data_IF_034954485536
#
_entry.id   IF_034954485536
#
_cell.length_a   1.000
_cell.length_b   1.000
_cell.length_c   1.000
_cell.angle_alpha   90.00
_cell.angle_beta   90.00
_cell.angle_gamma   90.00
#
_symmetry.space_group_name_H-M   'P 1'
#
loop_
_entity.id
_entity.type
_entity.pdbx_description
1 polymer ?
#
# COMPACT_ATOMS: atom_id res chain seq x y z
N UNK A 1 8.03 14.98 22.19
CA UNK A 1 8.68 14.39 20.93
C UNK A 1 7.52 13.19 20.69
N UNK A 2 6.82 12.91 19.25
CA UNK A 2 6.01 11.75 19.34
C UNK A 2 6.77 10.40 18.94
N UNK A 3 6.40 9.70 19.04
CA UNK A 3 7.21 8.26 18.98
C UNK A 3 6.82 7.14 17.92
N UNK A 4 7.29 7.21 16.91
CA UNK A 4 6.52 6.14 16.18
C UNK A 4 7.62 4.59 16.30
N UNK A 5 6.70 3.46 15.14
CA UNK A 5 7.27 2.54 14.94
C UNK A 5 7.06 2.52 13.46
N UNK A 6 7.96 1.65 12.84
CA UNK A 6 8.41 1.24 11.27
C UNK A 6 7.81 -0.05 11.03
N UNK A 7 7.31 -0.60 10.71
CA UNK A 7 7.06 -2.12 9.74
C UNK A 7 8.26 -1.81 8.29
N UNK A 8 8.95 -2.01 8.40
CA UNK A 8 9.50 -2.05 6.64
C UNK A 8 10.24 -0.83 6.44
N UNK A 9 11.22 -0.69 7.01
CA UNK A 9 11.78 0.77 7.39
C UNK A 9 13.01 1.06 6.31
N UNK A 10 13.39 -0.23 5.76
CA UNK A 10 14.47 -0.48 4.43
C UNK A 10 13.56 -0.33 3.28
N UNK A 11 12.45 -0.68 3.32
CA UNK A 11 11.64 -0.10 2.34
C UNK A 11 11.41 1.22 1.04
N UNK A 12 10.71 1.39 0.78
CA UNK A 12 10.59 2.95 -0.25
C UNK A 12 10.01 3.52 0.54
N UNK A 13 8.82 3.58 1.01
CA UNK A 13 8.04 4.36 1.93
C UNK A 13 8.79 4.53 3.76
N UNK A 14 9.39 3.03 4.05
CA UNK A 14 10.23 3.28 5.23
C UNK A 14 11.16 4.43 5.06
N UNK A 15 12.19 4.38 4.38
CA UNK A 15 13.45 5.10 3.51
C UNK A 15 13.03 6.95 3.86
N UNK A 16 11.80 6.86 3.32
CA UNK A 16 11.03 8.56 2.48
C UNK A 16 10.79 8.32 4.48
N UNK A 17 9.79 7.72 5.17
CA UNK A 17 9.45 8.14 6.90
C UNK A 17 10.85 8.58 7.56
N UNK A 18 11.90 7.97 7.47
CA UNK A 18 12.89 8.74 7.48
C UNK A 18 13.74 9.37 7.44
N UNK A 19 13.11 10.27 6.08
CA UNK A 19 13.48 11.17 5.50
C UNK A 19 12.70 12.34 6.30
N UNK A 20 11.47 12.12 6.51
CA UNK A 20 10.83 13.06 7.01
C UNK A 20 10.93 13.16 8.96
N UNK A 21 11.33 12.09 9.15
CA UNK A 21 12.25 12.54 10.72
C UNK A 21 13.40 13.21 10.75
N UNK A 22 14.55 12.35 10.03
CA UNK A 22 15.46 14.31 9.72
C UNK A 22 15.05 15.22 9.34
N UNK A 23 13.84 15.70 8.62
CA UNK A 23 13.73 16.81 8.02
C UNK A 23 13.16 17.85 9.33
N UNK A 24 12.35 17.12 10.19
CA UNK A 24 11.13 18.06 11.12
C UNK A 24 12.06 17.60 12.56
N UNK A 25 13.30 16.38 13.09
CA UNK A 25 13.61 16.92 14.21
C UNK A 25 12.80 16.46 15.50
N UNK A 26 11.72 16.31 15.23
CA UNK A 26 10.90 16.01 16.28
C UNK A 26 9.97 15.36 16.69
N UNK A 27 10.29 14.28 16.15
CA UNK A 27 9.75 12.46 15.80
C UNK A 27 10.77 11.43 16.58
N UNK A 28 10.71 10.79 17.37
CA UNK A 28 12.22 10.02 17.88
C UNK A 28 11.18 8.39 17.11
N UNK A 29 12.11 7.51 16.47
CA UNK A 29 11.81 6.39 15.93
C UNK A 29 12.49 5.25 17.27
N UNK A 30 11.30 4.71 17.92
CA UNK A 30 11.82 4.13 18.87
C UNK A 30 11.64 2.60 18.38
N UNK A 31 11.08 1.74 17.47
CA UNK A 31 11.16 0.97 17.28
C UNK A 31 11.51 0.78 14.78
N UNK A 32 12.34 -0.36 14.47
CA UNK A 32 12.24 -0.30 13.33
C UNK A 32 12.54 -1.36 13.06
N UNK A 33 12.11 -1.97 11.29
CA UNK A 33 11.88 -3.50 10.65
C UNK A 33 12.67 -3.62 9.70
N UNK A 34 13.06 -4.77 8.65
CA UNK A 34 13.16 -5.43 7.62
C UNK A 34 13.07 -6.19 7.64
N UNK A 35 12.73 -6.79 6.08
CA UNK A 35 12.65 -7.93 5.71
C UNK A 35 13.77 -8.83 5.75
N UNK A 36 15.11 -8.79 4.69
CA UNK A 36 16.29 -9.41 5.09
C UNK A 36 17.57 -8.16 4.55
N UNK A 37 17.09 -7.29 4.32
CA UNK A 37 17.80 -5.69 4.09
C UNK A 37 18.85 -5.48 5.45
N UNK A 38 19.74 -6.26 6.49
CA UNK A 38 20.21 -5.99 7.40
C UNK A 38 21.35 -4.91 7.24
N UNK A 39 21.89 -4.83 6.11
CA UNK A 39 22.86 -3.71 6.16
C UNK A 39 22.34 -2.29 6.28
N UNK A 40 21.03 -2.11 5.28
CA UNK A 40 20.77 -0.60 5.68
C UNK A 40 20.43 -0.36 6.97
N UNK A 41 19.33 -1.78 7.41
CA UNK A 41 18.95 -1.51 8.75
C UNK A 41 19.83 -1.40 10.18
N UNK A 42 21.31 -1.80 10.03
CA UNK A 42 22.37 -1.74 10.69
C UNK A 42 22.33 -0.08 11.07
N UNK A 43 22.63 0.14 9.18
CA UNK A 43 22.67 1.93 8.67
C UNK A 43 21.85 3.14 9.75
N UNK A 44 20.82 2.54 9.68
CA UNK A 44 19.20 3.19 9.86
C UNK A 44 19.61 3.20 11.98
N UNK A 45 19.88 1.97 12.24
CA UNK A 45 20.25 1.66 13.67
C UNK A 45 21.23 2.42 14.38
N UNK A 46 21.85 2.77 13.61
CA UNK A 46 23.02 3.56 13.60
C UNK A 46 22.95 5.03 14.19
N UNK A 47 22.35 5.27 13.18
CA UNK A 47 21.59 7.04 12.82
C UNK A 47 20.40 7.47 13.86
N UNK A 48 19.47 6.88 14.13
CA UNK A 48 18.21 6.78 14.81
C UNK A 48 18.20 6.36 15.77
N UNK A 49 19.73 5.22 16.41
CA UNK A 49 19.23 5.00 17.90
C UNK A 49 17.92 4.07 18.47
N UNK A 50 17.14 3.25 17.41
CA UNK A 50 15.97 2.63 18.00
C UNK A 50 16.42 2.10 19.43
N UNK A 51 15.34 1.80 19.89
CA UNK A 51 15.22 0.83 21.18
C UNK A 51 15.15 -0.68 20.89
N UNK A 52 14.32 -0.47 19.81
CA UNK A 52 14.17 -2.24 19.27
C UNK A 52 14.33 -1.92 17.80
N UNK A 53 14.34 -3.23 17.01
CA UNK A 53 14.68 -3.88 15.46
C UNK A 53 14.55 -5.10 15.67
N UNK A 54 13.53 -5.38 14.66
CA UNK A 54 12.97 -6.83 13.78
C UNK A 54 13.34 -6.72 12.43
N UNK A 55 13.77 -8.02 12.18
CA UNK A 55 13.99 -8.61 10.86
C UNK A 55 13.38 -10.16 10.74
N UNK A 56 12.82 -9.69 9.60
CA UNK A 56 11.88 -10.80 9.33
C UNK A 56 12.47 -12.48 9.00
N UNK A 57 13.74 -12.84 8.60
CA UNK A 57 14.45 -13.63 8.22
C UNK A 57 15.43 -13.57 9.53
N UNK A 58 15.40 -15.08 10.31
CA UNK A 58 16.01 -15.42 11.29
C UNK A 58 17.35 -15.26 11.45
N UNK A 59 17.97 -16.09 10.15
CA UNK A 59 19.37 -15.74 9.95
C UNK A 59 19.61 -14.57 9.87
N UNK A 60 19.15 -14.07 9.30
CA UNK A 60 19.59 -12.67 9.24
C UNK A 60 19.48 -11.74 10.43
N UNK A 61 18.47 -12.28 11.00
CA UNK A 61 18.65 -11.68 12.92
C UNK A 61 19.65 -11.53 13.50
N UNK A 62 20.07 -12.85 13.73
CA UNK A 62 21.18 -13.38 14.84
C UNK A 62 22.88 -12.68 13.44
N UNK A 63 22.55 -11.92 12.59
CA UNK A 63 23.88 -11.57 11.67
C UNK A 63 23.85 -10.45 12.23
N UNK A 64 22.50 -9.67 11.80
CA UNK A 64 22.58 -8.46 12.71
C UNK A 64 22.81 -8.15 14.31
N UNK A 65 22.74 -9.35 15.29
CA UNK A 65 22.91 -9.16 16.35
C UNK A 65 24.29 -9.34 16.49
N UNK A 66 24.83 -9.75 15.73
CA UNK A 66 26.47 -9.75 16.13
C UNK A 66 26.66 -8.50 15.38
N UNK A 67 26.18 -7.59 14.44
CA UNK A 67 26.80 -6.59 13.97
C UNK A 67 26.55 -5.36 15.29
N UNK A 68 25.57 -5.22 15.65
CA UNK A 68 25.31 -4.36 16.69
C UNK A 68 25.48 -4.28 18.19
N UNK A 69 26.16 -5.39 18.37
CA UNK A 69 26.40 -5.69 20.06
C UNK A 69 26.92 -4.43 20.56
N UNK A 70 27.83 -3.61 19.97
CA UNK A 70 28.23 -1.96 20.14
C UNK A 70 26.83 -1.33 20.86
N UNK A 71 25.72 -1.52 20.48
CA UNK A 71 24.53 -0.83 20.59
C UNK A 71 23.87 -1.21 21.33
N UNK A 72 22.86 -0.61 22.64
CA UNK A 72 21.91 -0.74 23.18
C UNK A 72 20.64 -1.26 22.62
N UNK A 73 20.54 -2.01 21.29
CA UNK A 73 19.28 -1.63 20.59
C UNK A 73 18.80 -3.40 21.03
N UNK A 74 17.72 -4.16 21.35
CA UNK A 74 17.19 -5.56 21.31
C UNK A 74 16.77 -5.95 19.83
N UNK A 75 16.92 -6.75 19.15
CA UNK A 75 17.18 -7.23 18.06
C UNK A 75 15.74 -8.62 18.11
N UNK A 76 14.67 -8.77 17.57
CA UNK A 76 13.73 -9.62 17.46
C UNK A 76 13.70 -9.92 16.08
N UNK A 77 13.07 -11.19 15.98
CA UNK A 77 13.07 -11.64 14.47
C UNK A 77 11.86 -12.50 14.47
N UNK A 78 11.96 -12.47 12.81
CA UNK A 78 10.01 -13.46 12.59
C UNK A 78 8.71 -12.79 12.94
N UNK A 79 7.91 -13.27 12.79
CA UNK A 79 6.75 -12.74 13.03
C UNK A 79 6.56 -12.17 14.33
N UNK A 80 6.79 -12.88 15.17
CA UNK A 80 7.02 -12.18 16.50
C UNK A 80 7.58 -11.15 17.00
N UNK A 81 9.22 -11.54 16.13
CA UNK A 81 9.77 -10.21 16.10
C UNK A 81 8.95 -8.50 16.17
N UNK A 82 8.06 -9.09 14.77
CA UNK A 82 7.56 -7.57 13.87
C UNK A 82 5.88 -7.50 14.73
N UNK A 83 5.57 -8.59 15.77
CA UNK A 83 4.40 -8.19 16.73
C UNK A 83 4.75 -7.15 17.71
N UNK A 84 6.22 -7.61 18.29
CA UNK A 84 6.61 -7.06 19.28
C UNK A 84 6.62 -5.72 19.32
N UNK A 85 7.62 -5.45 17.87
CA UNK A 85 7.74 -3.99 17.57
C UNK A 85 6.70 -3.13 17.11
N UNK A 86 5.80 -3.99 16.84
CA UNK A 86 4.08 -2.98 16.36
C UNK A 86 3.43 -2.59 17.84
N UNK A 87 4.09 -3.51 18.98
CA UNK A 87 3.29 -3.31 20.31
C UNK A 87 4.08 -2.79 21.78
N UNK A 88 5.18 -1.98 20.54
CA UNK A 88 6.15 -1.10 22.03
C UNK A 88 5.16 -0.39 22.36
N UNK A 89 5.45 -0.15 24.16
CA UNK A 89 4.76 0.67 24.87
C UNK A 89 4.68 2.14 24.43
N UNK A 90 6.32 2.52 24.25
CA UNK A 90 6.55 3.91 23.55
C UNK A 90 6.08 4.62 22.11
N UNK A 91 6.02 3.32 21.61
CA UNK A 91 5.40 4.15 20.15
C UNK A 91 4.13 4.50 20.60
N UNK A 92 4.00 5.88 19.64
CA UNK A 92 2.33 6.13 19.33
C UNK A 92 1.66 5.67 18.38
N UNK A 93 2.19 5.67 16.98
CA UNK A 93 2.27 5.60 15.85
C UNK A 93 3.02 4.54 15.77
N UNK A 94 2.20 3.28 14.65
CA UNK A 94 2.83 2.36 13.71
C UNK A 94 3.05 2.96 11.95
N UNK A 95 3.84 2.88 11.95
CA UNK A 95 4.04 3.21 10.26
C UNK A 95 4.27 1.65 9.55
N UNK A 96 3.19 1.17 8.77
CA UNK A 96 3.10 0.20 7.93
C UNK A 96 3.62 0.29 7.02
N UNK A 97 4.65 -0.04 6.55
CA UNK A 97 5.44 0.09 5.09
C UNK A 97 6.23 -1.15 5.05
N UNK A 98 5.60 -2.37 5.30
CA UNK A 98 6.13 -3.56 4.40
C UNK A 98 4.93 -4.03 3.29
N UNK A 99 5.15 -4.95 2.91
CA UNK A 99 4.51 -5.21 1.54
C UNK A 99 4.04 -6.34 1.95
N UNK A 100 3.03 -6.71 1.15
CA UNK A 100 1.94 -7.46 1.43
C UNK A 100 1.36 -8.47 2.48
N UNK A 101 0.64 -9.27 2.51
CA UNK A 101 -0.58 -9.56 3.57
C UNK A 101 0.30 -10.09 5.29
N UNK A 102 1.66 -10.02 4.86
CA UNK A 102 2.16 -10.32 6.74
C UNK A 102 1.97 -8.82 7.23
N UNK A 103 1.68 -7.89 6.96
CA UNK A 103 1.72 -6.60 7.70
C UNK A 103 0.43 -6.97 8.57
N UNK A 104 -0.58 -7.37 7.88
CA UNK A 104 -2.29 -7.84 8.85
C UNK A 104 -1.67 -7.94 10.53
N UNK A 105 -1.19 -9.08 10.92
CA UNK A 105 -1.44 -9.67 11.95
C UNK A 105 -0.57 -8.74 12.87
N UNK A 106 0.79 -7.42 13.14
CA UNK A 106 1.67 -6.78 13.49
C UNK A 106 1.09 -5.66 13.35
N UNK A 107 -0.07 -4.94 12.40
CA UNK A 107 -1.14 -4.07 12.31
C UNK A 107 -2.33 -3.87 13.25
N UNK A 108 -2.86 -5.43 13.25
CA UNK A 108 -4.07 -5.89 14.51
C UNK A 108 -3.65 -5.54 15.80
N UNK A 109 -2.49 -6.34 16.19
CA UNK A 109 -1.76 -6.15 17.22
C UNK A 109 -1.49 -4.76 17.64
N UNK A 110 -1.22 -3.55 17.33
CA UNK A 110 -1.03 -2.24 17.50
C UNK A 110 -2.14 -2.17 17.52
N UNK A 111 -3.11 -2.12 17.04
CA UNK A 111 -4.09 -1.57 16.93
C UNK A 111 -4.72 -1.82 18.39
N UNK A 112 -4.98 -2.91 18.57
CA UNK A 112 -5.43 -3.46 20.18
C UNK A 112 -4.22 -3.36 21.67
N UNK A 113 -2.71 -3.07 20.69
CA UNK A 113 -1.93 -2.16 22.08
C UNK A 113 -2.67 -0.48 21.76
N UNK A 114 -3.50 0.26 21.55
CA UNK A 114 -3.75 1.24 21.34
C UNK A 114 -3.21 2.20 20.24
N UNK A 115 -2.57 1.99 19.72
CA UNK A 115 -1.72 2.53 18.64
C UNK A 115 -2.29 3.20 16.83
N UNK A 116 -2.40 4.52 16.44
CA UNK A 116 -2.78 4.60 15.29
C UNK A 116 -1.64 3.86 14.25
N UNK A 117 -2.33 4.06 13.53
CA UNK A 117 -2.07 3.41 12.20
C UNK A 117 -1.41 4.16 10.72
N UNK A 118 -0.13 5.02 10.65
CA UNK A 118 0.31 5.40 9.49
C UNK A 118 0.25 4.21 8.68
N UNK A 119 -1.12 3.89 7.56
CA UNK A 119 -1.22 2.69 6.15
C UNK A 119 -0.80 3.29 5.49
N UNK A 120 0.55 2.26 4.93
CA UNK A 120 1.02 2.39 3.52
C UNK A 120 0.63 1.23 3.11
N UNK A 121 0.77 0.01 3.80
CA UNK A 121 0.01 -1.33 3.58
C UNK A 121 -1.13 -1.21 2.98
N UNK A 122 -1.43 -1.11 1.83
CA UNK A 122 -2.87 -1.13 1.23
C UNK A 122 -4.01 -2.50 1.28
N UNK A 123 -2.68 -3.62 1.24
CA UNK A 123 -3.50 -5.15 1.39
C UNK A 123 -4.09 -5.49 2.65
N UNK A 124 -3.74 -4.81 3.64
CA UNK A 124 -4.52 -4.79 4.86
C UNK A 124 -5.59 -4.62 5.00
N UNK A 125 -6.38 -3.63 4.25
CA UNK A 125 -7.45 -3.00 4.12
C UNK A 125 -8.31 -3.99 2.92
N UNK A 126 -7.75 -3.85 1.65
CA UNK A 126 -7.88 -4.91 0.65
C UNK A 126 -8.69 -6.37 1.26
N UNK A 127 -7.80 -6.77 1.89
CA UNK A 127 -8.22 -8.49 2.14
C UNK A 127 -8.79 -8.45 3.46
N UNK A 128 -8.70 -7.68 4.87
CA UNK A 128 -9.13 -8.05 5.99
C UNK A 128 -10.20 -6.40 6.54
N UNK A 129 -10.46 -5.54 5.15
CA UNK A 129 -11.08 -4.78 5.60
C UNK A 129 -12.17 -4.94 6.58
N UNK A 130 -13.39 -5.52 6.32
CA UNK A 130 -14.29 -5.65 6.91
C UNK A 130 -13.74 -6.24 8.75
N UNK A 131 -12.39 -6.58 8.77
CA UNK A 131 -12.23 -6.95 10.49
C UNK A 131 -11.16 -5.69 11.03
N UNK A 132 -10.56 -4.88 9.96
CA UNK A 132 -9.95 -3.88 10.60
C UNK A 132 -10.13 -2.84 11.31
N UNK A 133 -11.54 -2.17 10.03
CA UNK A 133 -12.74 -1.02 10.02
C UNK A 133 -13.14 -1.12 11.87
N UNK A 134 -13.81 -1.91 12.05
CA UNK A 134 -14.43 -2.26 12.99
C UNK A 134 -13.47 -2.67 14.44
N UNK A 135 -12.26 -3.19 14.58
CA UNK A 135 -11.44 -3.27 15.43
C UNK A 135 -10.90 -1.66 15.72
N UNK A 136 -10.80 -1.23 14.31
CA UNK A 136 -9.99 0.14 14.78
C UNK A 136 -11.29 1.53 15.76
N UNK A 137 -12.65 1.04 15.29
CA UNK A 137 -13.12 1.55 15.99
C UNK A 137 -13.69 1.53 17.18
N UNK A 138 -13.63 0.27 17.45
CA UNK A 138 -13.51 -0.84 18.81
C UNK A 138 -12.25 -0.46 20.17
N UNK A 139 -11.00 -0.14 19.10
CA UNK A 139 -9.77 0.23 19.88
C UNK A 139 -9.98 1.95 20.18
N UNK A 140 -10.52 2.60 19.51
CA UNK A 140 -10.62 3.64 19.56
C UNK A 140 -9.32 4.45 18.88
N UNK A 141 -8.65 3.81 18.12
CA UNK A 141 -7.77 4.16 17.09
C UNK A 141 -7.97 5.09 15.80
N UNK A 142 -7.09 5.58 15.19
CA UNK A 142 -6.68 6.20 13.91
C UNK A 142 -6.15 5.26 12.71
N UNK A 143 -6.61 5.08 11.25
CA UNK A 143 -6.19 4.69 10.29
C UNK A 143 -6.23 6.13 9.29
N UNK A 144 -4.68 6.26 9.53
CA UNK A 144 -4.42 7.55 8.88
C UNK A 144 -3.51 6.76 7.20
N UNK A 145 -4.18 7.47 6.15
CA UNK A 145 -3.61 6.54 5.01
C UNK A 145 -1.98 7.50 4.32
N UNK A 146 -1.58 7.05 3.87
CA UNK A 146 -0.34 7.15 3.27
C UNK A 146 0.02 6.99 2.11
N UNK A 147 -1.14 5.69 1.25
CA UNK A 147 -1.46 6.05 -0.58
C UNK A 147 -1.80 7.17 -0.36
N UNK A 148 -0.95 8.06 -1.59
CA UNK A 148 -0.99 9.09 -2.25
C UNK A 148 -2.54 9.33 -2.44
N UNK A 149 -3.69 8.85 -2.98
CA UNK A 149 -4.85 8.68 -3.45
C UNK A 149 -5.88 9.27 -2.04
N UNK A 150 -5.72 7.91 -1.42
CA UNK A 150 -5.95 7.91 -0.08
C UNK A 150 -5.48 9.36 0.80
N UNK A 151 -4.59 9.58 1.08
CA UNK A 151 -4.18 10.70 1.55
C UNK A 151 -4.66 12.18 0.85
N UNK A 152 -4.94 11.90 -0.34
CA UNK A 152 -5.78 13.10 -0.83
C UNK A 152 -6.96 12.84 -0.75
N UNK A 153 -7.71 11.65 -0.67
CA UNK A 153 -9.15 11.95 -0.42
C UNK A 153 -9.14 12.00 1.14
N UNK A 154 -8.19 11.79 1.94
CA UNK A 154 -8.43 12.28 3.45
C UNK A 154 -8.20 13.46 3.90
N UNK A 155 -7.76 14.52 3.07
CA UNK A 155 -7.01 15.69 3.13
C UNK A 155 -8.38 16.45 2.78
N UNK A 156 -8.93 16.07 1.61
CA UNK A 156 -9.88 16.73 0.99
C UNK A 156 -11.58 16.44 1.91
N UNK A 157 -11.80 15.78 2.78
CA UNK A 157 -12.19 15.27 4.27
C UNK A 157 -12.29 16.15 5.09
N UNK A 158 -10.98 16.63 5.52
CA UNK A 158 -10.82 17.55 6.72
C UNK A 158 -11.58 18.68 6.40
N UNK A 159 -12.58 18.64 8.31
CA UNK A 159 -13.45 19.17 8.38
C UNK A 159 -14.58 19.03 7.56
N UNK A 160 -15.13 18.29 6.86
CA UNK A 160 -16.13 17.77 6.05
C UNK A 160 -16.96 16.70 6.59
N UNK A 161 -18.33 16.75 6.67
CA UNK A 161 -18.76 15.78 6.73
C UNK A 161 -19.30 14.83 6.00
N UNK A 162 -18.63 13.38 6.32
CA UNK A 162 -18.64 12.31 5.17
C UNK A 162 -19.89 11.33 4.77
N UNK A 163 -21.06 12.35 5.23
CA UNK A 163 -22.06 11.55 4.90
C UNK A 163 -22.85 12.34 3.78
N UNK A 164 -22.07 13.58 3.30
CA UNK A 164 -21.76 14.38 2.26
C UNK A 164 -21.67 14.13 0.72
N UNK A 165 -20.46 13.05 1.30
CA UNK A 165 -19.95 12.42 0.11
C UNK A 165 -20.95 12.42 -1.08
N UNK A 166 -20.85 12.69 -2.22
CA UNK A 166 -21.68 11.89 -3.18
C UNK A 166 -20.96 10.84 -3.98
N UNK A 167 -19.62 11.02 -4.14
CA UNK A 167 -18.47 10.60 -5.05
C UNK A 167 -16.91 10.34 -4.61
N UNK A 168 -16.45 9.18 -4.57
CA UNK A 168 -14.83 9.48 -4.48
C UNK A 168 -14.47 9.31 -6.05
N UNK A 169 -13.59 10.40 -6.39
CA UNK A 169 -12.53 10.55 -7.68
C UNK A 169 -11.28 9.99 -7.59
N UNK A 170 -10.98 8.37 -7.62
CA UNK A 170 -9.47 7.96 -8.01
C UNK A 170 -9.01 8.34 -8.88
N UNK A 171 -7.78 9.17 -9.10
CA UNK A 171 -7.02 9.28 -9.92
C UNK A 171 -5.93 7.95 -10.09
N UNK A 172 -5.12 8.60 -11.51
CA UNK A 172 -4.19 6.93 -11.93
C UNK A 172 -4.01 7.62 -13.07
N UNK A 173 -2.33 7.19 -13.05
CA UNK A 173 -1.48 8.33 -13.88
C UNK A 173 -1.63 7.36 -15.63
N UNK A 174 -2.50 5.87 -15.30
CA UNK A 174 -2.83 5.29 -16.65
C UNK A 174 -1.70 4.11 -16.64
N UNK A 175 -0.61 4.26 -15.85
CA UNK A 175 0.43 3.60 -16.37
C UNK A 175 1.73 3.46 -17.32
N UNK A 176 2.25 2.65 -17.65
CA UNK A 176 3.36 3.08 -18.77
C UNK A 176 2.79 2.48 -19.93
N UNK A 177 1.79 1.61 -20.22
CA UNK A 177 1.15 1.19 -21.73
C UNK A 177 -0.25 2.26 -21.89
N UNK A 178 -0.42 3.55 -21.41
CA UNK A 178 -1.65 4.16 -21.47
C UNK A 178 -1.59 4.62 -22.81
N UNK A 179 -2.92 4.04 -23.58
CA UNK A 179 -3.27 4.22 -25.19
C UNK A 179 -2.56 3.13 -25.85
N UNK A 180 -2.39 2.27 -25.47
CA UNK A 180 -1.88 1.15 -26.20
C UNK A 180 -3.25 0.20 -26.47
N UNK A 181 -3.03 -0.58 -27.48
CA UNK A 181 -4.11 -1.28 -27.70
C UNK A 181 -3.68 -2.79 -26.97
N UNK A 182 -4.85 -4.01 -26.76
CA UNK A 182 -4.28 -5.67 -26.46
C UNK A 182 -3.31 -6.18 -26.99
N UNK A 183 -3.37 -5.53 -28.60
CA UNK A 183 -2.20 -6.44 -29.22
C UNK A 183 -0.83 -6.06 -29.29
N UNK A 184 -0.85 -4.77 -28.99
CA UNK A 184 0.00 -3.95 -28.44
C UNK A 184 0.92 -4.55 -27.37
N UNK A 185 0.09 -5.14 -26.72
CA UNK A 185 0.61 -5.42 -25.45
C UNK A 185 0.65 -6.86 -25.27
N UNK A 186 0.75 -7.72 -26.56
CA UNK A 186 1.01 -8.80 -26.13
C UNK A 186 2.75 -9.52 -26.25
N UNK A 187 2.85 -8.87 -26.85
CA UNK A 187 5.36 -8.85 -26.62
C UNK A 187 5.73 -7.81 -25.75
N UNK A 188 5.41 -7.12 -24.93
CA UNK A 188 5.35 -5.99 -23.99
C UNK A 188 6.52 -6.69 -23.15
N UNK A 189 7.83 -6.59 -23.23
CA UNK A 189 8.98 -6.84 -22.10
C UNK A 189 8.58 -6.44 -20.41
N UNK A 190 9.33 -6.90 -19.47
CA UNK A 190 9.42 -6.45 -18.24
C UNK A 190 9.90 -5.33 -18.19
N UNK A 191 11.16 -4.88 -18.97
CA UNK A 191 11.87 -3.66 -19.10
C UNK A 191 10.93 -2.55 -19.52
N UNK A 192 10.17 -2.79 -20.14
CA UNK A 192 8.95 -2.15 -21.23
C UNK A 192 8.13 -1.41 -19.96
N UNK A 193 7.57 -2.72 -19.05
CA UNK A 193 6.42 -2.37 -18.16
C UNK A 193 7.15 -1.83 -16.52
N UNK A 194 7.94 -2.10 -16.61
CA UNK A 194 8.79 -1.42 -15.34
C UNK A 194 9.22 0.05 -15.39
N UNK A 195 8.81 0.84 -16.89
CA UNK A 195 9.54 1.98 -17.26
C UNK A 195 8.30 2.96 -16.94
N UNK A 196 7.64 3.09 -15.50
CA UNK A 196 6.31 4.18 -15.33
C UNK A 196 6.73 6.00 -15.62
N UNK A 197 6.05 6.42 -16.29
CA UNK A 197 6.01 8.02 -16.92
C UNK A 197 6.60 8.69 -15.62
N UNK A 198 5.99 8.88 -14.56
CA UNK A 198 6.21 9.88 -12.93
C UNK A 198 6.66 9.37 -11.63
N UNK A 199 6.81 8.51 -11.83
CA UNK A 199 6.61 7.57 -9.96
C UNK A 199 8.05 6.81 -10.21
N UNK A 200 8.84 7.14 -9.06
CA UNK A 200 9.86 6.04 -9.00
C UNK A 200 9.64 4.80 -7.94
N UNK A 201 9.51 3.85 -8.22
CA UNK A 201 8.67 2.90 -7.41
C UNK A 201 9.28 1.42 -7.48
N UNK A 202 8.46 0.70 -6.39
CA UNK A 202 9.13 -0.89 -6.26
C UNK A 202 8.70 -1.84 -7.60
N UNK A 203 9.44 -2.56 -8.11
CA UNK A 203 8.73 -3.56 -9.19
C UNK A 203 7.68 -4.08 -9.13
N UNK A 204 6.83 -4.26 -7.98
CA UNK A 204 5.97 -5.06 -7.87
C UNK A 204 4.41 -3.86 -8.47
N UNK A 205 4.52 -2.61 -7.25
CA UNK A 205 3.62 -1.66 -7.68
C UNK A 205 3.56 -1.21 -9.21
N UNK A 206 4.78 -0.88 -9.52
CA UNK A 206 5.41 -0.98 -11.17
C UNK A 206 4.14 -1.09 -12.05
N UNK A 207 4.24 -2.75 -12.08
CA UNK A 207 3.55 -3.70 -12.47
C UNK A 207 1.88 -3.73 -12.52
N UNK A 208 2.01 -3.42 -11.02
CA UNK A 208 0.46 -3.22 -11.08
C UNK A 208 -0.09 -1.98 -11.45
N UNK A 209 0.45 -0.96 -11.48
CA UNK A 209 0.29 0.35 -12.21
C UNK A 209 0.04 0.18 -13.94
N UNK A 210 0.77 -0.46 -14.19
CA UNK A 210 1.12 -0.97 -15.97
C UNK A 210 -0.27 -2.10 -16.01
N UNK A 211 -0.90 -2.81 -14.94
CA UNK A 211 -1.77 -3.69 -15.30
C UNK A 211 -3.21 -3.10 -15.04
N UNK A 212 -3.29 -1.76 -14.56
CA UNK A 212 -4.44 -1.10 -13.50
C UNK A 212 -5.08 -1.65 -12.25
N UNK A 213 -4.20 -3.14 -11.71
CA UNK A 213 -4.36 -3.77 -10.51
C UNK A 213 -3.99 -3.21 -9.38
N UNK A 214 -3.38 -1.94 -9.51
CA UNK A 214 -3.40 -0.92 -8.22
C UNK A 214 -4.23 -0.06 -8.07
N UNK A 215 -4.98 0.26 -9.23
CA UNK A 215 -5.76 0.99 -9.44
C UNK A 215 -7.03 0.37 -8.64
N UNK A 216 -6.96 -1.09 -8.80
CA UNK A 216 -8.39 -1.47 -8.76
C UNK A 216 -8.17 -2.36 -6.31
N UNK A 217 -6.92 -2.40 -6.34
CA UNK A 217 -6.84 -2.61 -5.33
C UNK A 217 -7.12 -1.25 -4.05
N UNK A 218 -6.35 0.07 -4.91
CA UNK A 218 -7.06 1.43 -4.32
C UNK A 218 -8.33 1.41 -4.40
N UNK A 219 -9.27 1.23 -4.97
CA UNK A 219 -10.58 1.64 -5.34
C UNK A 219 -10.98 0.58 -3.80
N UNK A 220 -10.67 -0.58 -3.54
CA UNK A 220 -11.34 -1.99 -2.27
C UNK A 220 -10.27 -1.06 -0.98
N UNK A 221 -9.69 -0.34 -1.28
CA UNK A 221 -8.85 0.11 -0.01
C UNK A 221 -9.95 1.88 0.41
N UNK A 222 -9.92 2.19 -0.89
CA UNK A 222 -11.17 3.60 -0.28
C UNK A 222 -12.69 3.57 0.30
N UNK A 223 -12.98 1.92 -0.37
CA UNK A 223 -14.04 1.34 -0.24
C UNK A 223 -14.24 1.12 1.30
N UNK A 224 -13.62 0.97 2.46
CA UNK A 224 -13.12 0.20 3.76
C UNK A 224 -12.95 1.50 4.27
N UNK A 225 -11.75 2.34 3.85
CA UNK A 225 -11.32 3.57 4.57
C UNK A 225 -12.16 4.74 4.78
N UNK A 226 -12.63 4.65 3.87
CA UNK A 226 -14.16 6.09 4.05
C UNK A 226 -15.38 5.50 3.60
N UNK A 227 -15.77 4.07 4.00
CA UNK A 227 -17.45 3.69 4.28
C UNK A 227 -17.90 4.06 3.26
N UNK A 228 -17.78 3.76 1.86
CA UNK A 228 -18.40 4.51 0.45
C UNK A 228 -18.52 3.13 -0.59
N UNK A 229 -19.76 2.97 -0.76
CA UNK A 229 -20.13 1.75 -1.94
C UNK A 229 -19.13 1.89 -3.20
N UNK A 230 -19.07 1.35 -3.79
CA UNK A 230 -18.72 0.63 -5.19
C UNK A 230 -18.88 1.23 -5.92
N UNK A 231 -19.89 1.32 -6.20
CA UNK A 231 -20.74 2.28 -7.42
C UNK A 231 -20.59 4.19 -6.79
N UNK A 232 -20.23 4.72 -5.72
CA UNK A 232 -19.70 5.75 -5.54
C UNK A 232 -18.37 6.29 -6.10
N UNK A 233 -17.28 5.08 -6.56
CA UNK A 233 -16.09 5.41 -6.57
C UNK A 233 -16.06 5.21 -7.98
N UNK A 234 -15.12 6.34 -8.46
CA UNK A 234 -14.86 6.34 -9.90
C UNK A 234 -13.26 6.59 -10.46
N UNK A 235 -12.86 5.89 -11.08
CA UNK A 235 -11.43 6.00 -11.47
C UNK A 235 -11.52 7.15 -12.37
N UNK A 236 -10.62 7.84 -12.45
CA UNK A 236 -10.22 8.77 -13.51
C UNK A 236 -8.92 8.91 -13.77
N UNK A 237 -8.26 8.92 -15.16
CA UNK A 237 -6.63 8.85 -15.47
C UNK A 237 -6.17 10.39 -15.80
N UNK A 238 -5.44 11.14 -14.88
CA UNK A 238 -4.75 12.25 -14.85
C UNK A 238 -3.42 11.98 -15.32
N UNK A 239 -3.07 11.94 -16.14
CA UNK A 239 -1.48 11.70 -16.96
C UNK A 239 -0.56 11.98 -16.43
N UNK A 240 -0.59 13.32 -15.88
CA UNK A 240 0.49 13.69 -15.10
C UNK A 240 0.87 13.55 -13.66
N UNK A 241 -0.19 12.89 -13.00
CA UNK A 241 0.11 12.46 -11.16
C UNK A 241 -0.02 13.78 -10.32
N UNK A 242 -0.74 14.90 -10.98
CA UNK A 242 -0.85 15.88 -9.73
C UNK A 242 -2.04 16.06 -9.15
N UNK A 243 -3.14 16.07 -9.78
CA UNK A 243 -4.42 15.75 -8.51
C UNK A 243 -4.05 14.60 -8.54
N UNK A 244 -3.70 14.36 -6.96
CA UNK A 244 -3.83 12.67 -6.06
C UNK A 244 -4.97 12.43 -6.02
N UNK A 245 -5.93 12.89 -5.92
CA UNK A 245 -7.77 12.33 -6.01
C UNK A 245 -8.57 13.33 -5.70
N UNK A 246 -9.64 13.51 -5.92
CA UNK A 246 -10.92 14.14 -5.79
C UNK A 246 -11.99 13.82 -4.77
N UNK A 247 -12.90 14.57 -4.23
CA UNK A 247 -14.04 14.45 -3.65
C UNK A 247 -15.24 15.01 -4.21
N UNK A 248 -16.34 14.46 -5.13
CA UNK A 248 -17.50 15.12 -5.25
C UNK A 248 -18.87 14.83 -3.73
N UNK A 249 -18.47 16.16 -3.58
CA UNK A 249 -20.09 16.22 -2.21
C UNK A 249 -21.78 16.27 -3.24
N UNK A 250 -22.51 15.96 -2.82
CA UNK A 250 -23.92 16.17 -3.16
C UNK A 250 -24.61 17.31 -3.82
N UNK A 251 -24.00 18.49 -3.01
CA UNK A 251 -24.13 19.71 -3.82
C UNK A 251 -23.44 19.84 -5.12
N UNK A 252 -22.47 18.88 -5.80
CA UNK A 252 -21.86 19.44 -6.70
C UNK A 252 -20.39 19.74 -6.99
N UNK A 253 -19.87 20.34 -5.32
CA UNK A 253 -18.41 20.62 -5.28
C UNK A 253 -17.93 19.51 -5.44
N UNK A 254 -16.33 19.77 -5.69
CA UNK A 254 -15.42 18.65 -6.28
C UNK A 254 -14.03 19.55 -5.38
N UNK A 255 -13.79 18.79 -4.50
CA UNK A 255 -12.54 19.31 -3.82
C UNK A 255 -11.95 18.00 -4.39
N UNK A 256 -10.26 18.70 -4.46
CA UNK A 256 -8.89 17.94 -4.97
C UNK A 256 -7.68 18.42 -4.20
N UNK A 257 -6.88 17.53 -4.08
CA UNK A 257 -5.90 17.70 -3.50
C UNK A 257 -4.72 17.69 -4.49
N UNK A 258 -3.52 18.61 -4.72
CA UNK A 258 -2.73 18.72 -5.83
C UNK A 258 -1.59 18.53 -5.37
N UNK A 259 -0.12 18.00 -5.78
CA UNK A 259 0.91 18.23 -5.38
C UNK A 259 1.93 17.43 -6.44
N UNK A 260 3.40 17.69 -5.85
CA UNK A 260 4.23 17.12 -6.85
C UNK A 260 4.17 15.59 -6.48
N UNK A 261 4.21 14.25 -7.07
CA UNK A 261 4.94 13.34 -7.12
C UNK A 261 6.14 13.00 -6.27
N UNK A 262 5.53 13.21 -4.92
CA UNK A 262 6.36 12.79 -3.79
C UNK A 262 5.73 12.27 -2.67
N UNK A 263 6.00 11.04 -1.95
CA UNK A 263 5.59 10.40 -0.70
C UNK A 263 5.94 10.64 0.50
N UNK A 264 6.53 12.04 0.35
CA UNK A 264 7.33 12.62 1.80
C UNK A 264 5.72 13.35 2.59
N UNK A 265 4.83 14.22 1.19
CA UNK A 265 4.00 14.52 1.55
C UNK A 265 2.94 13.92 2.18
N UNK A 266 1.81 12.86 1.52
CA UNK A 266 1.31 11.94 2.58
C UNK A 266 2.22 11.32 3.80
N UNK A 267 3.10 10.69 3.46
CA UNK A 267 3.91 10.18 4.59
C UNK A 267 3.95 11.34 6.21
N UNK A 268 4.38 12.55 5.48
CA UNK A 268 4.31 13.78 6.51
C UNK A 268 3.10 13.86 7.38
N UNK A 269 1.80 14.36 6.08
CA UNK A 269 0.43 14.14 6.99
C UNK A 269 -0.09 13.30 7.52
N UNK A 270 0.51 12.00 7.49
CA UNK A 270 -0.18 10.90 8.37
C UNK A 270 0.47 11.33 9.61
N UNK A 271 1.63 11.22 9.61
CA UNK A 271 2.28 11.73 11.05
C UNK A 271 2.14 12.75 12.01
N UNK A 272 1.76 13.90 11.37
CA UNK A 272 1.37 15.23 11.74
C UNK A 272 0.21 15.54 12.13
N UNK A 273 -1.12 14.58 11.44
CA UNK A 273 -1.87 15.03 11.29
C UNK A 273 -2.91 15.48 12.95
N UNK A 274 -3.31 16.54 12.53
CA UNK A 274 -4.31 16.76 11.65
C UNK A 274 -3.54 18.29 11.31
N UNK A 275 -2.17 18.47 11.74
CA UNK A 275 -1.56 19.92 11.46
C UNK A 275 -0.61 19.27 10.06
N UNK A 276 -0.11 20.77 9.57
CA UNK A 276 0.64 20.64 8.63
C UNK A 276 1.76 21.23 8.76
N UNK A 277 3.21 20.80 8.14
CA UNK A 277 4.11 20.78 8.50
C UNK A 277 5.05 21.43 7.18
N UNK A 278 5.97 22.37 7.51
CA UNK A 278 7.11 22.93 6.45
C UNK A 278 7.42 21.35 5.86
N UNK A 279 7.77 21.28 4.38
CA UNK A 279 8.13 20.09 3.70
C UNK A 279 9.09 20.48 2.76
N UNK A 280 10.49 20.25 2.67
CA UNK A 280 11.01 20.76 1.45
C UNK A 280 11.13 20.18 0.26
N UNK A 281 11.34 20.60 -1.06
CA UNK A 281 10.87 20.03 -2.42
C UNK A 281 10.05 21.16 -2.99
N UNK A 282 9.91 20.57 -4.24
CA UNK A 282 9.15 21.16 -5.47
C UNK A 282 7.77 21.74 -4.90
N UNK A 283 7.30 22.85 -5.70
CA UNK A 283 6.43 23.98 -5.14
C UNK A 283 5.59 22.87 -6.59
N UNK A 284 4.32 23.36 -7.14
CA UNK A 284 3.14 23.65 -8.51
C UNK A 284 3.34 24.77 -8.35
N UNK A 285 4.19 24.95 -9.74
CA UNK A 285 4.38 26.28 -10.36
C UNK A 285 3.13 26.44 -11.87
N UNK A 286 1.69 26.64 -11.54
CA UNK A 286 0.86 26.57 -12.30
C UNK A 286 0.89 27.56 -13.67
N UNK A 287 1.50 28.24 -13.72
CA UNK A 287 2.29 29.13 -14.61
C UNK A 287 2.86 27.97 -15.86
N UNK A 288 3.74 27.22 -15.63
CA UNK A 288 4.52 26.21 -16.02
C UNK A 288 3.65 25.20 -16.20
N UNK A 289 2.89 24.66 -15.25
CA UNK A 289 1.60 23.47 -15.72
C UNK A 289 0.41 23.82 -16.62
N UNK A 290 0.23 25.18 -16.42
CA UNK A 290 -0.36 25.44 -17.64
C UNK A 290 -2.27 24.97 -18.12
N UNK A 291 -1.93 23.69 -18.51
CA UNK A 291 -3.37 23.02 -18.46
C UNK A 291 -3.33 21.87 -17.32
N UNK A 292 -4.24 20.87 -16.55
CA UNK A 292 -4.51 19.45 -16.40
C UNK A 292 -5.54 18.96 -17.16
N UNK A 293 -5.28 17.64 -17.60
CA UNK A 293 -6.08 16.69 -18.48
C UNK A 293 -6.84 16.00 -17.98
N UNK A 294 -7.89 15.14 -17.72
CA UNK A 294 -8.46 13.86 -17.97
C UNK A 294 -8.58 12.66 -18.93
N UNK A 295 -8.97 11.89 -18.68
CA UNK A 295 -8.55 10.79 -19.79
C UNK A 295 -9.82 9.71 -18.96
N UNK A 296 -10.52 9.33 -19.31
CA UNK A 296 -11.40 7.71 -19.47
C UNK A 296 -10.37 6.71 -19.17
N UNK A 297 -10.67 5.59 -18.39
CA UNK A 297 -9.82 4.90 -17.55
C UNK A 297 -10.03 3.68 -18.72
N UNK A 298 -9.75 3.34 -19.73
CA UNK A 298 -9.87 1.71 -20.34
C UNK A 298 -9.92 0.42 -19.63
N UNK A 299 -10.94 0.24 -19.34
CA UNK A 299 -10.95 -1.02 -18.93
C UNK A 299 -11.46 -1.96 -19.69
N UNK A 300 -11.54 -2.34 -21.23
CA UNK A 300 -11.83 -3.31 -21.89
C UNK A 300 -9.99 -3.73 -21.92
N UNK A 301 -9.07 -2.87 -22.29
CA UNK A 301 -7.71 -3.36 -22.38
C UNK A 301 -7.16 -3.75 -21.38
N UNK A 302 -7.05 -2.93 -20.11
CA UNK A 302 -6.90 -3.76 -18.82
C UNK A 302 -7.41 -4.05 -17.46
N UNK A 303 -7.11 -5.15 -17.72
CA UNK A 303 -8.67 -5.77 -17.00
C UNK A 303 -8.47 -6.01 -15.50
N UNK A 304 -6.85 -5.43 -15.07
CA UNK A 304 -6.37 -5.26 -13.79
C UNK A 304 -7.79 -4.80 -12.53
N UNK A 305 -8.72 -3.58 -12.83
CA UNK A 305 -9.33 -2.95 -12.95
C UNK A 305 -10.77 -3.19 -12.56
N UNK A 306 -11.23 -4.15 -13.22
CA UNK A 306 -12.49 -4.31 -13.48
C UNK A 306 -12.52 -5.64 -12.82
N UNK A 307 -11.45 -6.90 -13.01
CA UNK A 307 -11.40 -8.02 -12.19
C UNK A 307 -11.15 -7.68 -10.61
N UNK A 308 -10.48 -6.28 -9.75
CA UNK A 308 -10.60 -6.06 -8.84
C UNK A 308 -12.12 -5.60 -8.03
N UNK A 309 -12.98 -4.61 -9.35
CA UNK A 309 -14.22 -4.33 -8.58
C UNK A 309 -15.30 -5.44 -8.75
N UNK A 310 -15.01 -6.74 -9.79
CA UNK A 310 -15.95 -8.11 -9.29
C UNK A 310 -15.34 -8.87 -8.12
N UNK A 311 -14.00 -9.08 -8.25
CA UNK A 311 -13.33 -8.95 -6.18
C UNK A 311 -14.09 -8.89 -5.07
N UNK A 312 -13.99 -7.03 -5.29
CA UNK A 312 -14.65 -6.60 -4.38
C UNK A 312 -16.60 -6.38 -3.95
N UNK A 313 -17.35 -6.60 -5.18
CA UNK A 313 -18.55 -7.00 -5.20
C UNK A 313 -19.08 -8.80 -4.77
N UNK A 314 -18.04 -9.39 -5.03
CA UNK A 314 -18.21 -10.61 -4.30
C UNK A 314 -17.74 -10.74 -3.14
N UNK A 315 -16.98 -10.23 -2.59
CA UNK A 315 -16.90 -9.84 -1.13
C UNK A 315 -15.84 -11.04 -0.17
N UNK A 316 -15.96 -11.27 0.51
CA UNK A 316 -15.63 -12.43 1.60
C UNK A 316 -14.03 -12.12 1.16
N UNK A 317 -13.79 -13.66 0.93
CA UNK A 317 -12.41 -14.05 1.22
C UNK A 317 -11.67 -13.75 -0.75
N UNK A 318 -12.48 -13.29 -1.54
CA UNK A 318 -12.61 -13.15 -3.02
C UNK A 318 -11.42 -12.07 -3.07
N UNK A 319 -11.01 -10.73 -2.49
CA UNK A 319 -10.46 -9.76 -2.43
C UNK A 319 -8.86 -10.43 -2.00
N UNK A 320 -8.99 -11.39 -1.34
CA UNK A 320 -8.12 -12.42 -0.76
C UNK A 320 -7.06 -12.96 -1.76
N UNK A 321 -7.98 -13.69 -2.28
CA UNK A 321 -7.63 -14.76 -3.60
C UNK A 321 -7.30 -13.79 -4.90
N UNK A 322 -7.51 -12.37 -5.54
CA UNK A 322 -7.49 -11.53 -6.47
C UNK A 322 -6.06 -10.95 -5.81
N UNK A 323 -5.56 -10.55 -4.61
CA UNK A 323 -4.28 -9.90 -4.11
C UNK A 323 -3.16 -10.91 -4.22
N UNK A 324 -3.80 -11.83 -3.80
CA UNK A 324 -2.07 -13.22 -3.42
C UNK A 324 -1.91 -13.72 -5.36
N UNK A 325 -3.36 -14.08 -6.05
CA UNK A 325 -3.07 -14.86 -7.48
C UNK A 325 -2.17 -13.02 -8.28
N UNK A 326 -2.30 -11.27 -8.09
CA UNK A 326 -1.35 -10.80 -8.20
C UNK A 326 0.16 -10.95 -8.09
N UNK A 327 0.21 -10.98 -6.79
CA UNK A 327 1.41 -11.38 -6.29
C UNK A 327 2.10 -12.20 -7.05
N UNK A 328 1.70 -13.54 -7.19
CA UNK A 328 2.06 -14.72 -7.82
C UNK A 328 2.22 -14.30 -8.98
N UNK A 329 1.00 -13.55 -9.99
CA UNK A 329 1.77 -13.32 -11.35
C UNK A 329 2.32 -12.50 -11.93
N UNK A 330 2.22 -11.38 -11.18
CA UNK A 330 3.71 -10.54 -11.19
C UNK A 330 5.10 -10.83 -11.04
N UNK A 331 4.74 -11.81 -9.93
CA UNK A 331 6.37 -12.77 -9.59
C UNK A 331 6.42 -13.48 -11.15
N UNK A 332 6.49 -14.00 -11.46
CA UNK A 332 6.16 -14.77 -12.84
C UNK A 332 6.49 -14.23 -14.34
N UNK A 333 6.06 -12.98 -14.20
CA UNK A 333 6.24 -12.25 -15.14
C UNK A 333 7.59 -11.59 -15.19
N UNK A 334 7.56 -10.93 -13.97
CA UNK A 334 9.01 -10.30 -14.07
C UNK A 334 10.28 -11.68 -14.06
N UNK A 335 9.84 -12.74 -13.20
CA UNK A 335 10.80 -14.23 -14.15
C UNK A 335 10.77 -14.41 -15.40
N UNK A 336 10.40 -13.91 -16.14
CA UNK A 336 9.79 -14.00 -17.40
C UNK A 336 9.10 -15.53 -17.95
N UNK A 337 8.36 -16.15 -16.71
CA UNK A 337 7.80 -17.20 -16.99
C UNK A 337 6.14 -17.25 -17.85
N UNK A 338 5.94 -15.96 -17.87
CA UNK A 338 4.67 -15.67 -18.07
C UNK A 338 4.66 -14.13 -18.87
N UNK A 339 4.32 -13.98 -20.15
CA UNK A 339 3.58 -12.85 -21.26
C UNK A 339 2.99 -12.09 -20.10
N UNK A 340 2.43 -10.61 -20.22
CA UNK A 340 2.37 -9.20 -19.73
C UNK A 340 0.63 -9.85 -19.68
N UNK A 341 -0.04 -9.88 -20.47
CA UNK A 341 -1.27 -10.35 -20.62
C UNK A 341 -1.60 -11.41 -19.83
N UNK A 342 -1.11 -12.62 -19.56
CA UNK A 342 -1.13 -13.65 -18.92
C UNK A 342 -1.52 -13.65 -17.20
N UNK A 343 -0.96 -11.88 -16.89
CA UNK A 343 -1.04 -12.01 -15.46
C UNK A 343 -3.00 -12.14 -15.34
N UNK A 344 -3.72 -11.62 -16.33
CA UNK A 344 -4.94 -11.32 -15.70
C UNK A 344 -5.44 -12.90 -16.31
N UNK A 345 -4.55 -14.01 -16.81
CA UNK A 345 -5.26 -15.13 -16.89
C UNK A 345 -4.85 -15.73 -16.03
N UNK A 346 -4.16 -15.57 -14.82
CA UNK A 346 -3.50 -16.40 -13.74
C UNK A 346 -4.84 -16.07 -12.77
N UNK A 347 -4.71 -14.86 -12.64
CA UNK A 347 -6.08 -14.10 -11.52
C UNK A 347 -7.68 -14.62 -11.82
N UNK A 348 -7.46 -14.52 -13.33
CA UNK A 348 -8.71 -15.15 -13.35
C UNK A 348 -8.71 -16.44 -12.78
N UNK A 349 -8.40 -17.18 -13.51
CA UNK A 349 -8.47 -18.75 -13.01
C UNK A 349 -8.11 -18.67 -11.94
N UNK A 350 -7.44 -18.38 -10.70
CA UNK A 350 -7.44 -18.26 -9.39
C UNK A 350 -8.99 -18.28 -8.63
N UNK A 351 -9.64 -16.82 -9.25
CA UNK A 351 -10.33 -16.18 -8.49
C UNK A 351 -11.86 -17.51 -8.79
N UNK A 352 -11.98 -18.11 -10.01
CA UNK A 352 -13.22 -19.07 -10.51
C UNK A 352 -12.38 -20.44 -10.05
N UNK A 353 -11.76 -21.07 -9.25
CA UNK A 353 -11.05 -21.91 -8.65
C UNK A 353 -11.51 -21.79 -6.98
N UNK A 354 -11.59 -20.96 -6.66
CA UNK A 354 -11.68 -20.39 -5.45
C UNK A 354 -13.22 -20.70 -5.02
N UNK A 355 -13.65 -21.14 -3.61
CA UNK A 355 -14.96 -21.45 -3.30
C UNK A 355 -14.82 -20.24 -2.24
N UNK A 356 -15.34 -19.21 -2.57
CA UNK A 356 -15.83 -18.01 -1.43
C UNK A 356 -16.10 -17.88 -0.17
N UNK A 357 -15.65 -18.11 0.64
CA UNK A 357 -16.13 -17.67 2.21
C UNK A 357 -16.46 -16.15 2.46
N UNK A 358 -17.78 -16.23 2.70
CA UNK A 358 -18.77 -15.07 3.29
C UNK A 358 -18.34 -13.79 3.86
N UNK A 359 -17.60 -14.26 5.16
CA UNK A 359 -17.22 -14.06 6.19
C UNK A 359 -15.60 -14.23 6.61
N UNK A 360 -14.80 -14.11 6.39
CA UNK A 360 -13.92 -14.80 6.58
C UNK A 360 -13.07 -14.23 7.77
N UNK A 361 -12.97 -15.20 8.88
CA UNK A 361 -11.86 -14.84 10.11
C UNK A 361 -10.28 -14.67 9.44
N UNK A 362 -9.42 -13.91 10.08
CA UNK A 362 -8.20 -13.73 9.79
C UNK A 362 -7.71 -14.48 9.26
N UNK A 363 -7.31 -16.25 9.95
CA UNK A 363 -6.58 -17.14 9.88
C UNK A 363 -7.36 -17.88 8.29
N UNK A 364 -8.46 -17.33 8.04
CA UNK A 364 -8.87 -18.21 6.90
C UNK A 364 -8.77 -17.03 5.65
N UNK A 365 -8.51 -16.03 5.77
CA UNK A 365 -8.27 -15.12 4.96
C UNK A 365 -6.47 -15.35 5.23
N UNK A 366 -5.68 -15.94 5.50
CA UNK A 366 -4.46 -16.20 5.31
C UNK A 366 -4.46 -17.69 5.42
N UNK A 367 -4.77 -18.47 5.18
CA UNK A 367 -4.96 -19.90 4.81
C UNK A 367 -5.76 -19.66 3.12
N UNK A 368 -6.74 -18.63 2.60
CA UNK A 368 -7.22 -18.73 1.59
C UNK A 368 -5.96 -18.07 0.23
N UNK A 369 -4.92 -17.06 1.01
CA UNK A 369 -4.06 -16.43 0.58
C UNK A 369 -3.29 -17.74 0.27
N UNK A 370 -1.99 -18.66 1.32
CA UNK A 370 -1.99 -19.67 0.74
C UNK A 370 -2.25 -20.50 -0.18
N UNK A 371 -3.60 -21.01 -0.16
CA UNK A 371 -4.08 -21.58 -1.26
C UNK A 371 -3.92 -21.44 -2.36
N UNK A 372 -4.49 -20.02 -2.47
CA UNK A 372 -4.11 -19.49 -3.88
C UNK A 372 -2.67 -19.57 -4.53
N UNK A 373 -1.65 -19.69 -3.38
CA UNK A 373 0.10 -19.85 -3.69
C UNK A 373 0.05 -21.13 -4.49
N UNK A 374 -0.22 -21.95 -3.65
CA UNK A 374 -0.13 -23.53 -3.82
C UNK A 374 -0.70 -23.51 -5.27
N UNK A 375 -1.36 -23.15 -5.38
CA UNK A 375 -2.68 -23.60 -6.74
C UNK A 375 -1.90 -22.66 -8.10
N UNK A 376 -1.79 -21.89 -7.76
CA UNK A 376 -0.75 -21.22 -8.67
C UNK A 376 0.68 -21.68 -8.99
N UNK A 377 1.41 -22.15 -7.95
CA UNK A 377 2.69 -22.73 -8.09
C UNK A 377 2.15 -24.28 -8.69
N UNK A 378 1.47 -25.18 -8.35
CA UNK A 378 1.39 -26.37 -9.25
C UNK A 378 0.57 -26.26 -10.54
N UNK A 379 0.00 -25.32 -11.00
CA UNK A 379 -0.09 -24.93 -12.48
C UNK A 379 0.78 -24.48 -13.01
N UNK A 380 1.88 -23.91 -12.74
CA UNK A 380 2.65 -22.48 -13.45
C UNK A 380 3.96 -23.28 -13.13
N UNK A 381 4.16 -24.52 -12.69
CA UNK A 381 5.66 -25.49 -12.37
C UNK A 381 6.65 -24.08 -11.70
N UNK A 382 6.11 -23.04 -10.54
CA UNK A 382 7.27 -22.48 -9.86
C UNK A 382 7.78 -23.31 -9.20
N UNK A 383 9.22 -23.60 -9.65
CA UNK A 383 10.08 -24.60 -8.69
C UNK A 383 10.35 -23.65 -7.15
N UNK A 384 10.73 -24.70 -6.03
CA UNK A 384 11.03 -24.56 -4.88
C UNK A 384 12.15 -23.18 -4.62
#
# INVERSE_FOLDING_TARGET
MKKIAILGSTGSIGTQTLDVVRANGDLEVVGISAGSNITLLEQQIREFHPKFAAVGDEVKAAELRDRVKDLPVKIGSGMDGMIELATMPESEILVTAIVGMIGIRPTVAAMKAGKDIALANKETLVTAGHIIMPLAEECGVQILPVDSEHSAIFQCLHGENRKEIEKLLITASGGPFRGKTRTELENVTVEQALRHPNWSMGHKITIDSATLVNKGLEVMEAKWLFGVDLDHIQVVVQPKSIIHSMVEFKDGAVMAQLGTPDMKLPIQYALYYPERRFLAGDRLDFAALAQITFEKTDMDTFLGLPMAMQASRTGGSMPTVFNAANERAVALFLAKKIRFLEIYDVIAGAMEAHKTIADPTLEQILAAEQETYEWIANRYKMGE
#
